data_IF_584434851587
#
_entry.id   IF_584434851587
#
_cell.length_a   1.000
_cell.length_b   1.000
_cell.length_c   1.000
_cell.angle_alpha   90.00
_cell.angle_beta   90.00
_cell.angle_gamma   90.00
#
_symmetry.space_group_name_H-M   'P 1'
#
loop_
_entity.id
_entity.type
_entity.pdbx_description
1 polymer ?
#
# COMPACT_ATOMS: atom_id res chain seq x y z
N UNK A 1 4.45 -28.29 5.21
CA UNK A 1 3.97 -27.16 4.29
C UNK A 1 5.04 -26.08 4.48
N UNK A 2 6.25 -25.95 3.41
CA UNK A 2 7.35 -25.01 3.27
C UNK A 2 6.86 -23.93 2.77
N UNK A 3 5.90 -23.55 1.68
CA UNK A 3 5.95 -22.90 0.67
C UNK A 3 6.07 -21.48 1.54
N UNK A 4 5.33 -21.11 2.37
CA UNK A 4 5.56 -19.28 2.72
C UNK A 4 7.15 -18.99 3.04
N UNK A 5 7.90 -19.95 3.59
CA UNK A 5 9.15 -19.47 3.71
C UNK A 5 10.00 -19.53 2.51
N UNK A 6 10.11 -20.10 1.61
CA UNK A 6 10.56 -20.56 0.30
C UNK A 6 10.03 -19.30 -0.42
N UNK A 7 8.68 -18.79 -0.45
CA UNK A 7 8.43 -17.53 -1.27
C UNK A 7 9.21 -16.76 -0.49
N UNK A 8 8.97 -16.23 0.53
CA UNK A 8 9.43 -15.19 1.42
C UNK A 8 10.86 -14.91 1.09
N UNK A 9 11.51 -15.68 1.09
CA UNK A 9 13.12 -16.06 0.89
C UNK A 9 13.42 -15.46 -0.80
N UNK A 10 12.68 -15.88 -1.82
CA UNK A 10 12.95 -15.89 -2.99
C UNK A 10 12.62 -14.64 -3.71
N UNK A 11 10.88 -14.18 -2.59
CA UNK A 11 10.85 -12.59 -3.43
C UNK A 11 11.60 -11.81 -2.93
N UNK A 12 12.61 -11.96 -1.40
CA UNK A 12 13.74 -10.84 -0.97
C UNK A 12 15.28 -10.96 -1.55
N UNK A 13 15.05 -12.48 -2.22
CA UNK A 13 16.79 -12.71 -2.78
C UNK A 13 16.43 -11.72 -4.68
N UNK A 14 15.32 -12.06 -5.26
CA UNK A 14 14.79 -11.35 -6.45
C UNK A 14 15.09 -10.06 -6.20
N UNK A 15 14.27 -9.55 -5.14
CA UNK A 15 14.80 -8.11 -5.11
C UNK A 15 15.83 -7.08 -4.89
N UNK A 16 16.76 -7.96 -3.98
CA UNK A 16 18.31 -7.57 -3.76
C UNK A 16 19.10 -7.94 -5.05
N UNK A 17 18.46 -8.90 -6.05
CA UNK A 17 18.74 -8.66 -8.12
C UNK A 17 18.52 -7.08 -8.40
N UNK A 18 17.54 -6.49 -8.03
CA UNK A 18 16.97 -5.59 -8.11
C UNK A 18 15.45 -5.67 -9.24
N UNK A 19 15.00 -6.86 -8.73
CA UNK A 19 13.54 -7.07 -9.16
C UNK A 19 12.71 -6.37 -8.67
N UNK A 20 11.57 -5.84 -8.96
CA UNK A 20 10.48 -4.95 -8.09
C UNK A 20 9.46 -5.71 -7.86
N UNK A 21 9.64 -6.98 -6.61
CA UNK A 21 8.77 -7.67 -6.09
C UNK A 21 8.34 -6.78 -4.94
N UNK A 22 7.15 -7.66 -4.75
CA UNK A 22 6.14 -7.53 -3.70
C UNK A 22 6.84 -8.33 -2.41
N UNK A 23 7.04 -8.13 -0.96
CA UNK A 23 7.44 -8.38 0.07
C UNK A 23 6.68 -8.18 1.16
N UNK A 24 6.46 -9.25 1.73
CA UNK A 24 6.00 -9.24 3.23
C UNK A 24 4.48 -9.70 3.45
N UNK A 25 3.91 -9.56 4.38
CA UNK A 25 2.73 -9.86 4.54
C UNK A 25 1.47 -9.24 3.96
N UNK A 26 1.91 -7.84 3.69
CA UNK A 26 0.34 -6.78 2.62
C UNK A 26 1.46 -6.90 1.72
N UNK A 27 2.12 -7.90 1.04
CA UNK A 27 2.77 -7.59 -0.22
C UNK A 27 2.95 -6.70 -0.87
N UNK A 28 3.70 -5.76 -0.46
CA UNK A 28 3.88 -3.66 -0.65
C UNK A 28 5.38 -4.38 -2.03
N UNK A 29 5.15 -3.99 -3.07
CA UNK A 29 6.09 -3.95 -4.18
C UNK A 29 7.43 -2.96 -3.41
N UNK A 30 8.92 -2.96 -3.93
CA UNK A 30 9.70 -2.43 -3.08
C UNK A 30 9.65 -0.68 -3.77
N UNK A 31 9.33 -0.35 -5.16
CA UNK A 31 9.07 1.18 -5.92
C UNK A 31 7.67 1.44 -5.43
N UNK A 32 6.66 0.79 -4.29
CA UNK A 32 5.59 1.60 -3.48
C UNK A 32 6.08 1.83 -2.42
N UNK A 33 7.08 0.96 -1.80
CA UNK A 33 7.81 1.88 -0.78
C UNK A 33 8.59 2.57 -0.89
N UNK A 34 9.46 2.69 -1.91
CA UNK A 34 10.36 3.90 -1.92
C UNK A 34 9.07 5.21 -2.52
N UNK A 35 8.26 4.92 -3.21
CA UNK A 35 7.28 6.11 -3.46
C UNK A 35 6.50 6.31 -2.25
N UNK A 36 6.10 5.86 -1.28
CA UNK A 36 5.51 6.12 0.18
C UNK A 36 6.31 6.79 0.72
N UNK A 37 7.68 6.66 1.08
CA UNK A 37 9.40 7.25 1.70
C UNK A 37 9.05 8.31 1.03
N UNK A 38 9.32 8.11 0.12
CA UNK A 38 9.27 10.25 -0.87
C UNK A 38 7.95 10.49 -0.31
N UNK A 39 6.65 10.53 -0.55
CA UNK A 39 5.68 11.05 -0.18
C UNK A 39 5.48 11.19 1.09
N UNK A 40 5.49 10.59 1.52
CA UNK A 40 5.15 10.75 3.00
C UNK A 40 6.16 11.92 4.42
N UNK A 41 7.67 12.06 3.67
CA UNK A 41 8.45 12.73 3.85
C UNK A 41 8.47 14.24 3.25
N UNK A 42 7.26 14.26 2.26
CA UNK A 42 7.70 15.52 1.58
C UNK A 42 6.06 16.25 1.54
N UNK A 43 5.94 17.36 2.67
CA UNK A 43 5.33 18.25 2.49
C UNK A 43 4.04 18.91 1.20
N UNK A 44 5.41 18.97 0.43
CA UNK A 44 4.63 19.55 -0.67
C UNK A 44 3.99 18.24 -1.87
N UNK A 45 3.93 17.54 -1.33
CA UNK A 45 3.44 15.94 -2.15
C UNK A 45 1.49 16.00 -2.07
N UNK A 46 1.08 16.00 -3.11
CA UNK A 46 -0.36 15.68 -2.63
C UNK A 46 -0.67 14.39 -1.82
N UNK A 47 0.26 13.62 -2.10
CA UNK A 47 0.17 12.47 -0.98
C UNK A 47 0.39 12.67 0.53
N UNK A 48 0.98 14.03 0.85
CA UNK A 48 1.04 14.06 2.47
C UNK A 48 0.00 14.01 3.30
N UNK A 49 0.16 13.15 4.27
CA UNK A 49 -0.62 12.77 4.79
C UNK A 49 -0.73 13.70 6.32
N UNK A 50 0.38 14.06 6.79
CA UNK A 50 0.80 15.07 7.98
C UNK A 50 1.95 14.51 8.55
N UNK A 51 2.95 15.57 9.37
CA UNK A 51 4.18 15.63 9.95
C UNK A 51 3.67 14.26 10.97
N UNK A 52 3.08 14.32 11.55
CA UNK A 52 2.35 13.19 12.71
C UNK A 52 2.75 11.60 12.41
N UNK A 53 2.58 11.14 10.99
CA UNK A 53 3.16 10.25 10.55
C UNK A 53 4.33 9.86 9.63
N UNK A 54 5.06 10.87 9.64
CA UNK A 54 6.59 10.93 9.22
C UNK A 54 6.98 9.76 9.97
N UNK A 55 7.06 9.88 11.31
CA UNK A 55 8.04 8.92 12.17
C UNK A 55 7.32 7.66 11.92
N UNK A 56 6.68 7.34 11.40
CA UNK A 56 6.26 5.62 11.47
C UNK A 56 6.95 4.68 10.09
N UNK A 57 7.29 5.71 9.28
CA UNK A 57 8.00 5.06 7.89
C UNK A 57 9.23 5.80 7.83
N UNK A 58 10.22 4.58 7.90
CA UNK A 58 11.96 5.41 7.68
C UNK A 58 11.94 6.34 6.47
N UNK A 59 13.12 6.43 6.61
CA UNK A 59 13.91 7.55 5.61
C UNK A 59 14.95 6.88 5.13
N UNK A 60 14.65 5.60 4.19
CA UNK A 60 15.70 4.51 3.71
C UNK A 60 16.81 5.27 3.12
N UNK A 61 17.90 5.01 3.15
CA UNK A 61 19.23 5.51 2.37
C UNK A 61 19.27 4.83 1.01
N UNK A 62 19.01 3.82 1.27
CA UNK A 62 19.22 2.68 -0.46
C UNK A 62 18.10 1.90 -0.37
N UNK A 63 17.66 1.33 -1.65
CA UNK A 63 16.92 0.04 -2.15
C UNK A 63 17.07 -1.04 -1.10
N UNK A 64 18.41 -1.91 -0.62
CA UNK A 64 18.38 -2.61 0.32
C UNK A 64 17.62 -2.53 1.62
N UNK A 65 17.72 -1.10 2.23
CA UNK A 65 17.18 -0.98 3.45
C UNK A 65 15.94 -0.45 3.18
N UNK A 66 15.43 -0.40 2.30
CA UNK A 66 13.60 -0.37 1.87
C UNK A 66 13.63 -2.18 2.06
N UNK A 67 14.31 -3.03 1.37
CA UNK A 67 13.66 -4.25 1.00
C UNK A 67 14.11 -5.04 2.84
N UNK A 68 14.97 -4.38 3.65
CA UNK A 68 15.46 -4.93 4.83
C UNK A 68 13.72 -4.25 5.95
N UNK A 69 13.56 -3.13 5.76
CA UNK A 69 12.16 -3.06 6.13
C UNK A 69 10.98 -3.20 5.68
N UNK A 70 10.86 -4.02 5.02
CA UNK A 70 9.43 -4.06 4.43
C UNK A 70 9.79 -5.89 4.75
N UNK A 71 10.76 -6.28 4.84
CA UNK A 71 10.81 -7.84 5.20
C UNK A 71 10.30 -8.09 6.76
N UNK A 72 10.16 -6.72 7.59
CA UNK A 72 9.64 -6.64 9.16
C UNK A 72 8.23 -6.89 9.18
N UNK A 73 7.55 -7.31 9.75
CA UNK A 73 6.23 -7.57 9.84
C UNK A 73 5.89 -6.15 10.44
N UNK A 74 5.78 -6.04 11.17
CA UNK A 74 5.53 -4.21 11.73
C UNK A 74 5.51 -3.18 10.81
N UNK A 75 6.83 -2.95 10.21
CA UNK A 75 6.48 -2.27 9.47
C UNK A 75 6.25 -2.55 8.16
N UNK A 76 6.08 -3.62 7.53
CA UNK A 76 5.60 -4.01 6.64
C UNK A 76 3.63 -3.88 6.51
N UNK A 77 2.99 -3.97 7.49
CA UNK A 77 1.86 -3.40 8.09
C UNK A 77 1.73 -1.59 8.14
N UNK A 78 2.92 -0.89 8.83
CA UNK A 78 2.37 0.65 8.73
C UNK A 78 3.04 0.43 7.08
N UNK A 79 3.54 0.49 6.47
CA UNK A 79 3.96 0.75 4.55
C UNK A 79 2.50 0.78 4.36
N UNK A 80 1.95 -0.53 4.82
CA UNK A 80 0.47 -0.82 3.98
C UNK A 80 -0.35 0.18 4.53
N UNK A 81 -0.64 0.15 5.74
CA UNK A 81 -1.29 1.41 6.40
C UNK A 81 -1.04 2.89 5.58
N UNK A 82 0.07 3.22 5.90
CA UNK A 82 0.51 4.46 4.93
C UNK A 82 0.41 4.66 3.69
N UNK A 83 0.31 3.71 2.92
CA UNK A 83 0.03 3.57 1.63
C UNK A 83 -1.98 3.90 1.10
N UNK A 84 -2.44 3.04 2.18
CA UNK A 84 -4.27 2.93 1.66
C UNK A 84 -4.38 4.76 2.27
N UNK A 85 -3.93 4.96 3.51
CA UNK A 85 -4.04 6.44 3.93
C UNK A 85 -3.96 7.40 3.31
N UNK A 86 -2.77 7.43 2.36
CA UNK A 86 -2.27 8.53 1.34
C UNK A 86 -2.96 8.06 -0.17
N UNK A 87 -3.39 7.05 -0.45
CA UNK A 87 -4.56 7.06 -1.35
C UNK A 87 -6.11 7.79 -1.15
N UNK A 88 -6.74 7.56 0.54
CA UNK A 88 -7.84 7.94 0.81
C UNK A 88 -7.42 9.60 0.43
N UNK A 89 -6.23 10.14 1.50
CA UNK A 89 -6.11 11.81 1.62
C UNK A 89 -5.76 12.28 0.04
N UNK A 90 -5.81 11.49 -1.04
CA UNK A 90 -5.33 12.54 -2.39
C UNK A 90 -7.15 12.72 -2.78
N UNK A 91 -8.05 11.31 -2.57
CA UNK A 91 -9.15 11.22 -3.12
C UNK A 91 -10.01 12.55 -2.53
N UNK A 92 -9.79 12.61 -0.78
CA UNK A 92 -10.45 13.60 -0.37
C UNK A 92 -10.30 14.73 -0.68
N UNK A 93 -9.17 15.09 -0.64
CA UNK A 93 -8.42 16.68 -1.52
C UNK A 93 -8.94 16.68 -2.53
N UNK A 94 -9.09 15.97 -3.14
CA UNK A 94 -10.21 16.21 -4.84
C UNK A 94 -11.33 16.34 -4.84
N UNK A 95 -12.03 16.03 -3.87
CA UNK A 95 -13.54 16.26 -2.94
C UNK A 95 -14.36 14.93 -3.75
N UNK A 96 -13.66 13.50 -3.46
CA UNK A 96 -14.33 12.58 -3.67
C UNK A 96 -13.55 11.68 -2.71
N UNK A 97 -14.27 11.56 -1.72
CA UNK A 97 -13.90 10.76 -0.59
C UNK A 97 -13.85 9.42 -1.13
N UNK A 98 -13.33 8.50 -0.74
CA UNK A 98 -13.89 6.80 -0.74
C UNK A 98 -13.42 6.22 0.02
N UNK A 99 -12.86 6.82 1.32
CA UNK A 99 -12.80 6.01 2.86
C UNK A 99 -14.37 5.04 2.97
N UNK A 100 -15.22 5.28 2.49
CA UNK A 100 -16.23 4.09 2.26
C UNK A 100 -16.37 3.06 1.36
N UNK A 101 -15.76 2.97 0.52
CA UNK A 101 -15.96 2.66 -1.10
C UNK A 101 -14.16 1.50 -0.57
N UNK A 102 -14.31 0.67 0.10
CA UNK A 102 -13.04 -0.49 0.58
C UNK A 102 -12.80 -1.16 -1.31
N UNK A 103 -13.71 -1.79 -1.93
CA UNK A 103 -13.73 -1.89 -2.93
C UNK A 103 -12.63 -1.11 -4.08
N UNK A 104 -12.80 0.20 -3.93
CA UNK A 104 -11.74 0.91 -4.84
C UNK A 104 -10.62 1.17 -4.04
N UNK A 105 -10.36 1.59 -2.52
CA UNK A 105 -9.11 1.53 -2.50
C UNK A 105 -8.57 0.19 -2.29
N UNK A 106 -9.06 -0.65 -2.23
CA UNK A 106 -8.41 -2.18 -2.40
C UNK A 106 -8.04 -2.42 -4.26
N UNK A 107 -8.67 -1.83 -5.22
CA UNK A 107 -8.25 -1.50 -6.23
C UNK A 107 -7.22 -0.94 -6.51
N UNK A 108 -7.10 0.60 -5.60
CA UNK A 108 -6.46 1.31 -6.08
C UNK A 108 -4.82 0.67 -5.32
N UNK A 109 -5.07 0.56 -4.33
CA UNK A 109 -4.13 -0.63 -3.67
C UNK A 109 -3.22 -1.52 -4.62
N UNK A 110 -3.88 -2.03 -5.20
CA UNK A 110 -3.50 -3.30 -6.04
C UNK A 110 -2.63 -2.47 -7.45
N UNK A 111 -3.31 -1.90 -7.95
CA UNK A 111 -2.76 -1.09 -9.06
C UNK A 111 -2.10 0.42 -9.16
N UNK A 112 -2.47 0.76 -7.93
CA UNK A 112 -1.25 1.78 -7.77
C UNK A 112 -1.79 3.55 -8.01
N UNK A 113 -1.82 4.52 -7.94
CA UNK A 113 -2.49 5.53 -7.80
C UNK A 113 -1.63 6.45 -8.86
N UNK A 114 -0.20 5.94 -9.55
CA UNK A 114 0.15 6.36 -10.47
C UNK A 114 -0.24 5.38 -11.43
N UNK A 115 0.14 5.70 -12.78
CA UNK A 115 0.15 4.43 -13.66
C UNK A 115 1.50 4.04 -14.63
N UNK A 116 1.58 3.57 -15.60
CA UNK A 116 3.24 2.70 -15.92
C UNK A 116 3.71 4.10 -17.12
N UNK A 117 2.33 5.03 -17.22
CA UNK A 117 3.21 6.06 -18.12
C UNK A 117 3.52 7.88 -17.53
N UNK A 118 3.77 6.89 -16.06
CA UNK A 118 3.82 8.50 -14.95
C UNK A 118 3.03 8.94 -14.74
N UNK A 119 1.50 9.18 -15.47
CA UNK A 119 0.60 9.98 -14.82
C UNK A 119 -0.52 9.52 -13.67
N UNK A 120 -0.94 10.69 -13.03
CA UNK A 120 -1.79 9.84 -11.95
C UNK A 120 -2.97 9.69 -12.40
N UNK A 121 -3.72 8.42 -11.92
CA UNK A 121 -4.92 8.14 -11.86
C UNK A 121 -6.15 8.97 -12.01
N UNK A 122 -7.11 9.08 -12.82
CA UNK A 122 -8.08 10.20 -12.80
C UNK A 122 -9.24 10.02 -11.76
N UNK A 123 -9.02 11.35 -10.80
CA UNK A 123 -9.94 11.20 -9.49
C UNK A 123 -11.14 11.81 -9.80
N UNK A 124 -12.24 10.83 -9.47
CA UNK A 124 -13.69 11.24 -10.27
C UNK A 124 -14.92 10.79 -9.33
N UNK A 125 -15.81 11.18 -9.13
CA UNK A 125 -17.15 10.41 -8.17
C UNK A 125 -17.83 9.33 -8.44
N UNK A 126 -17.53 9.01 -9.21
CA UNK A 126 -18.15 7.48 -9.69
C UNK A 126 -16.72 6.41 -10.32
N UNK A 127 -15.54 5.97 -9.63
CA UNK A 127 -14.96 5.13 -9.49
C UNK A 127 -15.59 4.00 -9.92
N UNK A 128 -14.77 2.88 -10.61
CA UNK A 128 -14.99 1.65 -10.56
C UNK A 128 -13.77 0.68 -10.05
N UNK A 129 -14.57 -0.61 -9.39
CA UNK A 129 -13.52 -1.72 -8.70
C UNK A 129 -13.47 -2.58 -9.77
N UNK A 130 -11.86 -3.19 -9.70
CA UNK A 130 -11.67 -4.30 -10.57
C UNK A 130 -12.05 -5.71 -9.41
N UNK A 131 -11.80 -6.77 -10.54
CA UNK A 131 -12.01 -7.82 -9.52
C UNK A 131 -10.98 -8.56 -8.05
N UNK A 132 -9.79 -7.59 -7.85
CA UNK A 132 -9.30 -7.84 -6.77
C UNK A 132 -9.85 -6.34 -5.79
N UNK A 133 -10.53 -5.58 -5.78
CA UNK A 133 -11.67 -4.80 -5.60
C UNK A 133 -12.75 -5.23 -4.39
N UNK A 134 -13.57 -5.70 -5.69
CA UNK A 134 -14.92 -6.76 -5.24
C UNK A 134 -14.30 -7.95 -4.60
N UNK A 135 -13.39 -8.75 -4.52
CA UNK A 135 -12.68 -10.05 -3.60
C UNK A 135 -12.59 -9.14 -2.05
N UNK A 136 -11.32 -8.05 -2.16
CA UNK A 136 -11.46 -7.39 -1.12
C UNK A 136 -13.01 -6.42 -0.38
N UNK A 137 -13.69 -6.41 -0.95
CA UNK A 137 -15.22 -5.93 -0.64
C UNK A 137 -16.18 -7.09 0.20
N UNK A 138 -15.81 -8.35 -0.64
CA UNK A 138 -16.51 -9.49 0.21
C UNK A 138 -15.68 -10.06 1.27
N UNK A 139 -14.80 -9.99 1.61
CA UNK A 139 -13.91 -10.48 2.88
C UNK A 139 -14.25 -9.30 4.23
N UNK A 140 -13.93 -7.60 3.63
CA UNK A 140 -14.31 -6.90 4.20
C UNK A 140 -15.93 -7.07 4.90
N UNK A 141 -16.69 -7.17 4.23
CA UNK A 141 -18.27 -7.54 4.58
C UNK A 141 -18.50 -8.91 4.84
N UNK A 142 -17.62 -9.71 4.65
CA UNK A 142 -17.26 -11.41 5.48
C UNK A 142 -17.91 -11.40 7.30
N UNK A 143 -18.13 -12.07 7.81
CA UNK A 143 -17.91 -12.79 9.02
C UNK A 143 -16.86 -13.19 9.75
N UNK A 144 -15.81 -13.21 8.63
CA UNK A 144 -14.48 -13.62 9.13
C UNK A 144 -13.76 -12.76 9.82
N UNK A 145 -14.11 -11.28 10.07
CA UNK A 145 -13.86 -10.21 10.77
C UNK A 145 -14.17 -10.29 12.28
N UNK A 146 -16.08 -10.72 12.38
CA UNK A 146 -16.67 -10.34 13.37
C UNK A 146 -15.99 -10.78 14.81
N UNK A 147 -14.98 -11.84 15.27
CA UNK A 147 -14.82 -12.71 16.13
C UNK A 147 -13.32 -11.88 16.49
N UNK A 148 -12.75 -10.70 15.55
CA UNK A 148 -11.72 -10.25 15.74
C UNK A 148 -12.28 -8.56 16.16
N UNK A 149 -13.00 -8.21 15.50
CA UNK A 149 -13.41 -6.40 15.36
C UNK A 149 -14.93 -6.48 16.08
N UNK A 150 -15.46 -6.56 16.58
CA UNK A 150 -16.83 -6.86 17.48
C UNK A 150 -17.48 -5.42 17.37
N UNK A 151 -18.92 -5.68 16.95
CA UNK A 151 -19.34 -4.27 16.57
C UNK A 151 -19.39 -3.32 18.30
#
# INVERSE_FOLDING_TARGET
MNYNLLDHTLDKTLALQGRDNSIGTAQIRVSTAIWIEENIHNPDSQYYIGKEFEKFIPKSSSRIEVIENLSKPDLNLLYAAAYTSMIIHRWEKSGFSIIDKPEIVATLYNIGPIKKDGSERLLHSNPSANEYGYVALDFYRSDLLRDIFPE
#
